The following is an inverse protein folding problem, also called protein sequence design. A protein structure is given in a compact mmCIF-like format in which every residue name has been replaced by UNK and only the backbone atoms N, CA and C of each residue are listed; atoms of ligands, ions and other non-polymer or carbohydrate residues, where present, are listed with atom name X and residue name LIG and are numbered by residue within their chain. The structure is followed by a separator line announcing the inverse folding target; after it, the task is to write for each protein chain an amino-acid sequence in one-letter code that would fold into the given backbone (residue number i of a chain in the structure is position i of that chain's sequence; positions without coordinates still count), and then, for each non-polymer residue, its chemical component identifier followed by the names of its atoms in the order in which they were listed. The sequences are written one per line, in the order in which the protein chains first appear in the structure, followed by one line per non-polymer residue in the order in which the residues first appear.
data_IF_280655733457
#
_entry.id   IF_280655733457
#
_cell.length_a   1.000
_cell.length_b   1.000
_cell.length_c   1.000
_cell.angle_alpha   90.00
_cell.angle_beta   90.00
_cell.angle_gamma   90.00
#
_symmetry.space_group_name_H-M   'P 1'
#
loop_
_entity.id
_entity.type
_entity.pdbx_description
1 polymer ?
#
# COMPACT_ATOMS: atom_id res chain seq x y z
N UNK A 1 -46.38 8.79 -57.31
CA UNK A 1 -47.20 7.88 -56.96
C UNK A 1 -46.13 8.03 -55.19
N UNK A 2 -46.49 8.98 -54.67
CA UNK A 2 -47.16 9.62 -54.03
C UNK A 2 -48.68 8.76 -53.64
N UNK A 3 -49.20 8.69 -52.26
CA UNK A 3 -49.19 10.19 -51.59
C UNK A 3 -49.95 9.37 -50.23
N UNK A 4 -49.64 9.52 -48.74
CA UNK A 4 -49.45 10.43 -48.19
C UNK A 4 -49.65 10.15 -46.78
N UNK A 5 -48.91 11.58 -45.64
CA UNK A 5 -50.12 11.35 -44.09
C UNK A 5 -50.44 10.54 -43.29
N UNK A 6 -50.09 10.02 -42.30
CA UNK A 6 -51.05 11.01 -41.18
C UNK A 6 -50.84 10.31 -39.83
N UNK A 7 -50.14 11.05 -38.49
CA UNK A 7 -50.18 10.64 -37.27
C UNK A 7 -51.28 11.91 -36.77
N UNK A 8 -52.01 11.93 -35.73
CA UNK A 8 -51.62 12.68 -34.80
C UNK A 8 -51.51 11.78 -32.96
N UNK A 9 -50.68 12.22 -32.49
CA UNK A 9 -51.00 12.25 -31.03
C UNK A 9 -51.88 13.01 -30.12
N UNK A 10 -52.22 12.43 -28.52
CA UNK A 10 -53.00 12.99 -27.92
C UNK A 10 -52.90 12.99 -25.94
N UNK A 11 -52.35 13.30 -25.26
CA UNK A 11 -52.08 13.64 -24.07
C UNK A 11 -53.22 12.87 -22.96
N UNK A 12 -52.66 12.52 -22.07
CA UNK A 12 -53.81 12.43 -21.11
C UNK A 12 -52.94 12.18 -19.57
N UNK A 13 -53.13 12.67 -18.16
CA UNK A 13 -52.31 12.60 -17.21
C UNK A 13 -53.19 11.52 -16.25
N UNK A 14 -52.95 11.08 -15.35
CA UNK A 14 -53.35 10.48 -14.21
C UNK A 14 -52.48 10.44 -12.85
N UNK A 15 -52.66 10.75 -11.84
CA UNK A 15 -51.43 11.12 -10.52
C UNK A 15 -51.57 10.24 -9.19
N UNK A 16 -50.55 9.57 -8.85
CA UNK A 16 -50.47 9.07 -7.74
C UNK A 16 -51.46 8.99 -6.57
N UNK A 17 -52.08 7.51 -5.86
CA UNK A 17 -52.33 7.98 -4.85
C UNK A 17 -51.30 6.78 -4.38
N UNK A 18 -50.69 7.11 -2.81
CA UNK A 18 -49.94 5.89 -1.69
C UNK A 18 -51.04 5.21 -1.48
N UNK A 19 -50.42 4.33 -0.13
CA UNK A 19 -51.20 3.59 0.98
C UNK A 19 -49.88 4.26 2.08
N UNK A 20 -50.51 4.15 3.09
CA UNK A 20 -49.89 4.74 3.93
C UNK A 20 -50.34 3.23 5.53
N UNK A 21 -49.95 3.83 6.91
CA UNK A 21 -49.50 2.75 7.65
C UNK A 21 -49.43 1.58 8.14
N UNK A 22 -49.26 0.75 8.80
CA UNK A 22 -48.69 1.12 10.16
C UNK A 22 -47.69 0.40 11.17
N UNK A 23 -47.25 0.66 12.53
CA UNK A 23 -46.82 -0.29 13.73
C UNK A 23 -45.53 -0.69 13.05
N UNK A 24 -44.99 -0.34 14.35
CA UNK A 24 -45.18 0.30 16.06
C UNK A 24 -45.30 -1.05 17.02
N UNK A 25 -43.89 -1.54 17.39
CA UNK A 25 -43.50 -1.50 19.14
C UNK A 25 -42.17 -0.86 19.07
N UNK A 26 -41.36 -0.46 20.23
CA UNK A 26 -41.92 -0.03 21.46
C UNK A 26 -41.58 -1.29 22.29
N UNK A 27 -39.98 -0.90 22.96
CA UNK A 27 -39.38 -1.83 24.20
C UNK A 27 -38.50 -1.21 24.78
N UNK A 28 -39.04 -0.93 25.91
CA UNK A 28 -38.20 -0.33 26.86
C UNK A 28 -38.84 0.04 28.79
N UNK A 29 -38.53 -0.04 29.83
CA UNK A 29 -37.01 -0.34 30.25
C UNK A 29 -37.85 -1.34 31.66
N UNK A 30 -36.50 -1.98 31.98
CA UNK A 30 -36.78 -2.09 33.36
C UNK A 30 -35.02 -1.92 34.13
N UNK A 31 -34.83 -0.89 35.05
CA UNK A 31 -34.40 -0.55 36.52
C UNK A 31 -33.29 -1.63 36.82
N UNK A 32 -32.90 -0.72 37.51
CA UNK A 32 -31.80 -0.73 38.57
C UNK A 32 -31.99 -1.78 39.73
N UNK A 33 -30.74 -2.12 40.05
CA UNK A 33 -30.65 -2.82 42.06
C UNK A 33 -29.09 -3.19 42.48
N UNK A 34 -29.18 -2.38 43.14
CA UNK A 34 -27.66 -1.96 43.65
C UNK A 34 -27.46 -2.97 44.91
N UNK A 35 -26.75 -3.85 45.75
CA UNK A 35 -26.85 -4.13 46.64
C UNK A 35 -25.34 -4.87 46.71
N UNK A 36 -24.23 -3.97 46.86
CA UNK A 36 -23.60 -3.63 48.34
C UNK A 36 -22.95 -5.03 49.14
N UNK A 37 -21.76 -4.89 49.06
CA UNK A 37 -20.79 -5.59 50.63
C UNK A 37 -21.12 -6.83 51.21
N UNK A 38 -20.22 -7.65 51.30
CA UNK A 38 -19.50 -7.91 52.68
C UNK A 38 -17.97 -8.05 52.29
N UNK A 39 -17.07 -7.59 54.18
CA UNK A 39 -15.87 -7.65 53.84
C UNK A 39 -15.37 -8.23 54.97
N UNK A 40 -14.27 -9.44 54.49
CA UNK A 40 -13.17 -10.15 55.95
C UNK A 40 -12.45 -10.41 55.24
N UNK A 41 -11.57 -9.37 55.22
CA UNK A 41 -10.59 -9.79 56.50
C UNK A 41 -9.35 -11.33 56.08
N UNK A 42 -8.27 -11.20 55.75
CA UNK A 42 -6.68 -11.36 56.69
C UNK A 42 -5.67 -11.05 55.55
N UNK A 43 -4.74 -11.00 56.07
CA UNK A 43 -3.20 -10.94 55.19
C UNK A 43 -2.45 -11.46 56.58
N UNK A 44 -1.17 -11.85 55.72
CA UNK A 44 -0.05 -11.47 56.72
C UNK A 44 0.74 -10.99 55.78
N UNK A 45 1.94 -10.47 56.23
CA UNK A 45 3.03 -9.59 55.75
C UNK A 45 4.27 -11.15 55.23
N UNK A 46 4.68 -10.66 54.23
CA UNK A 46 6.04 -10.90 53.86
C UNK A 46 6.81 -10.46 52.82
N UNK A 47 8.24 -9.75 53.23
CA UNK A 47 9.15 -9.03 52.26
C UNK A 47 9.97 -9.57 51.56
N UNK A 48 9.65 -9.59 50.14
CA UNK A 48 10.97 -9.61 49.92
C UNK A 48 11.05 -9.08 48.29
N UNK A 49 11.86 -7.93 48.56
CA UNK A 49 12.52 -7.20 47.38
C UNK A 49 13.00 -8.42 46.14
N UNK A 50 12.93 -8.10 45.34
CA UNK A 50 13.54 -8.65 44.15
C UNK A 50 13.44 -7.93 42.90
N UNK A 51 14.18 -7.10 42.38
CA UNK A 51 13.91 -6.08 40.87
C UNK A 51 14.12 -7.22 39.70
N UNK A 52 13.09 -7.05 38.94
CA UNK A 52 12.93 -6.96 37.66
C UNK A 52 11.85 -5.79 36.73
N UNK A 53 13.06 -5.52 36.37
CA UNK A 53 12.77 -3.79 35.58
C UNK A 53 11.95 -4.23 34.36
N UNK A 54 10.73 -3.64 35.02
CA UNK A 54 9.76 -3.88 33.57
C UNK A 54 9.88 -2.68 33.09
N UNK A 55 9.88 -2.88 31.50
CA UNK A 55 10.53 -1.65 30.59
C UNK A 55 10.12 -0.37 30.68
N UNK A 56 10.94 0.74 30.76
CA UNK A 56 10.39 1.77 30.88
C UNK A 56 9.84 2.46 30.23
N UNK A 57 8.41 3.19 30.58
CA UNK A 57 7.22 3.93 29.91
C UNK A 57 8.38 4.88 28.97
N UNK A 58 8.16 5.09 27.82
CA UNK A 58 8.74 6.46 27.09
C UNK A 58 8.02 7.58 27.42
N UNK A 59 8.44 8.33 28.86
CA UNK A 59 7.56 10.02 28.57
C UNK A 59 8.18 10.85 27.61
N UNK A 60 7.42 11.27 26.30
CA UNK A 60 7.62 11.54 25.61
C UNK A 60 6.61 11.93 24.47
N UNK A 61 5.34 11.86 24.64
CA UNK A 61 4.50 11.72 23.75
C UNK A 61 3.39 12.88 23.66
N UNK A 62 3.65 13.63 24.97
CA UNK A 62 2.30 14.92 24.71
C UNK A 62 2.50 15.70 23.81
N UNK A 63 3.04 15.79 23.22
CA UNK A 63 3.53 17.16 22.10
C UNK A 63 3.59 16.85 20.38
N UNK A 64 2.73 15.44 20.16
CA UNK A 64 2.56 15.11 18.79
C UNK A 64 1.18 16.19 18.05
N UNK A 65 1.00 15.97 18.86
CA UNK A 65 -0.97 16.46 18.48
C UNK A 65 -1.26 17.70 18.24
N UNK A 66 -1.16 17.98 17.11
CA UNK A 66 -1.42 19.13 16.05
C UNK A 66 -1.97 19.04 14.94
N UNK A 67 -2.74 19.58 14.42
CA UNK A 67 -3.07 19.56 12.84
C UNK A 67 -4.56 20.23 12.92
N UNK A 68 -5.37 20.88 11.61
CA UNK A 68 -4.52 20.74 10.57
C UNK A 68 -3.56 21.62 9.60
N UNK A 69 -2.66 22.25 8.74
CA UNK A 69 -2.12 22.81 7.44
C UNK A 69 -2.08 24.12 8.50
N UNK A 70 -1.21 24.79 8.10
CA UNK A 70 -1.03 26.23 8.64
C UNK A 70 1.00 26.83 8.33
N UNK A 71 1.14 26.63 7.08
CA UNK A 71 2.00 27.14 6.26
C UNK A 71 3.44 27.38 6.87
N UNK A 72 4.40 26.36 6.12
CA UNK A 72 5.89 26.41 6.04
C UNK A 72 6.18 25.17 5.16
N UNK A 73 6.42 25.83 4.03
CA UNK A 73 6.76 25.77 2.37
C UNK A 73 8.33 25.76 2.44
N UNK A 74 9.30 25.10 2.74
CA UNK A 74 10.35 25.15 2.67
C UNK A 74 10.91 23.89 1.87
N UNK A 75 9.99 23.18 1.59
CA UNK A 75 11.16 22.03 0.06
C UNK A 75 11.05 22.47 -0.97
N UNK A 76 12.01 21.46 -1.69
CA UNK A 76 12.85 20.50 -0.68
C UNK A 76 14.03 21.22 -0.03
N UNK A 77 14.02 20.46 1.00
CA UNK A 77 15.33 20.62 2.33
C UNK A 77 16.42 19.76 1.52
N UNK A 78 17.25 21.01 1.21
CA UNK A 78 18.65 20.57 0.35
C UNK A 78 19.99 20.70 1.47
N UNK A 79 20.94 20.08 1.30
CA UNK A 79 22.38 21.23 2.09
C UNK A 79 22.99 22.27 1.98
N UNK A 80 23.07 22.64 3.20
CA UNK A 80 23.00 23.89 3.53
C UNK A 80 22.47 24.54 4.38
N UNK A 81 20.98 24.35 3.56
CA UNK A 81 19.53 24.90 4.89
C UNK A 81 20.11 24.59 6.35
N UNK A 82 19.56 25.56 7.13
CA UNK A 82 19.24 25.62 8.56
C UNK A 82 17.94 26.03 9.30
N UNK A 83 17.14 25.60 10.56
CA UNK A 83 16.53 25.70 10.86
C UNK A 83 15.60 24.53 11.64
N UNK A 84 14.28 24.71 11.98
CA UNK A 84 13.70 23.93 12.99
C UNK A 84 13.09 22.72 11.85
N UNK A 85 12.72 22.89 10.22
CA UNK A 85 12.19 21.91 9.49
C UNK A 85 13.84 21.16 9.30
N UNK A 86 15.06 21.76 9.59
CA UNK A 86 16.17 20.69 9.73
C UNK A 86 16.07 19.92 10.72
N UNK A 87 15.54 20.69 11.67
CA UNK A 87 15.88 19.89 13.03
C UNK A 87 14.87 19.02 13.52
N UNK A 88 13.57 18.71 12.92
CA UNK A 88 12.43 18.11 13.12
C UNK A 88 12.82 16.86 12.24
N UNK A 89 13.40 17.07 10.43
CA UNK A 89 14.03 16.04 10.11
C UNK A 89 14.78 14.97 10.49
N UNK A 90 15.89 15.83 10.84
CA UNK A 90 17.01 15.08 11.84
C UNK A 90 16.48 14.53 13.26
N UNK A 91 15.56 14.91 13.61
CA UNK A 91 14.57 14.42 15.35
C UNK A 91 14.10 12.86 14.77
N UNK A 92 12.93 12.75 13.41
CA UNK A 92 12.10 12.26 12.89
C UNK A 92 13.08 10.90 12.32
N UNK A 93 13.91 11.08 11.76
CA UNK A 93 15.51 10.09 11.18
C UNK A 93 15.76 9.68 12.04
N UNK A 94 16.25 10.12 13.56
CA UNK A 94 16.50 9.71 14.83
C UNK A 94 15.68 8.46 15.35
N UNK A 95 14.54 8.97 15.40
CA UNK A 95 13.31 8.00 15.89
C UNK A 95 13.11 7.01 14.71
N UNK A 96 12.97 6.90 13.36
CA UNK A 96 12.91 6.00 12.57
C UNK A 96 14.52 4.98 12.50
N UNK A 97 15.23 5.36 13.40
CA UNK A 97 16.58 4.56 13.04
C UNK A 97 17.60 4.52 12.27
N UNK A 98 17.44 6.03 11.57
CA UNK A 98 18.32 7.11 10.23
C UNK A 98 18.73 7.88 10.83
N UNK A 99 19.16 7.69 12.32
CA UNK A 99 19.57 9.02 13.14
C UNK A 99 20.98 9.32 12.40
N UNK A 100 21.38 10.83 11.90
CA UNK A 100 22.52 11.38 11.74
C UNK A 100 23.13 11.70 12.85
N UNK A 101 24.52 11.95 13.11
CA UNK A 101 25.24 12.80 14.31
C UNK A 101 25.68 13.48 13.48
N UNK A 102 25.20 14.86 13.61
CA UNK A 102 25.31 16.26 13.19
C UNK A 102 25.96 16.88 13.56
N UNK A 103 27.31 17.76 12.71
CA UNK A 103 28.40 18.68 13.68
C UNK A 103 27.13 19.70 14.59
N UNK A 104 26.32 20.20 13.87
CA UNK A 104 25.32 21.47 14.47
C UNK A 104 23.97 20.53 13.87
N UNK A 105 22.98 21.03 15.04
CA UNK A 105 21.63 20.14 15.50
C UNK A 105 20.71 21.22 14.36
N UNK A 106 20.04 21.11 13.04
CA UNK A 106 19.29 21.97 12.95
C UNK A 106 19.92 22.82 11.81
N UNK A 107 21.00 22.17 11.23
CA UNK A 107 21.98 22.74 10.03
C UNK A 107 22.02 21.18 9.35
N UNK A 108 21.65 21.26 7.79
CA UNK A 108 21.73 20.12 7.26
C UNK A 108 23.33 19.70 6.24
N UNK A 109 23.80 18.67 7.23
CA UNK A 109 25.24 18.61 7.09
C UNK A 109 24.99 17.56 5.92
N UNK A 110 26.26 17.31 5.57
CA UNK A 110 26.65 15.36 4.98
C UNK A 110 26.27 14.76 5.73
N UNK A 111 26.51 14.70 6.85
CA UNK A 111 25.84 13.35 7.94
C UNK A 111 23.90 13.52 7.68
N UNK A 112 23.51 14.44 7.38
CA UNK A 112 22.52 14.69 7.50
C UNK A 112 21.75 14.24 5.85
N UNK A 113 22.79 14.51 4.87
CA UNK A 113 22.39 14.27 3.49
C UNK A 113 22.26 12.43 3.38
N UNK A 114 23.17 11.85 3.78
CA UNK A 114 23.45 10.58 4.01
C UNK A 114 22.87 9.63 5.00
N UNK A 115 22.34 10.37 5.92
CA UNK A 115 21.09 9.71 6.68
C UNK A 115 20.24 10.08 5.98
N UNK A 116 19.50 10.72 4.78
CA UNK A 116 18.25 11.17 4.12
C UNK A 116 18.29 10.35 2.87
N UNK A 117 19.61 10.16 2.78
CA UNK A 117 19.85 9.29 1.52
C UNK A 117 19.92 7.54 1.59
N UNK A 118 20.13 7.15 2.84
CA UNK A 118 20.02 5.66 3.41
C UNK A 118 18.64 5.67 3.93
N UNK A 119 17.97 6.35 4.11
CA UNK A 119 16.43 6.54 5.03
C UNK A 119 15.43 5.70 3.37
N UNK A 120 16.10 6.97 2.02
CA UNK A 120 15.61 7.13 0.92
C UNK A 120 15.54 5.33 0.41
N UNK A 121 16.88 5.16 0.52
CA UNK A 121 17.32 3.81 -0.28
C UNK A 121 16.66 2.25 0.99
N UNK A 122 16.52 2.34 1.87
CA UNK A 122 15.74 1.73 2.65
C UNK A 122 13.81 1.95 2.25
N UNK A 123 13.54 2.56 2.13
CA UNK A 123 12.35 3.00 1.78
C UNK A 123 12.18 3.28 0.20
N UNK A 124 12.67 2.85 -0.80
CA UNK A 124 12.55 2.16 -1.99
C UNK A 124 12.68 3.98 -2.85
N UNK A 125 12.87 5.11 -2.17
CA UNK A 125 13.00 6.56 -2.66
C UNK A 125 13.74 6.18 -3.45
N UNK A 126 14.08 7.44 -4.54
CA UNK A 126 15.80 7.70 -4.77
C UNK A 126 16.51 7.86 -4.16
N UNK A 127 17.83 7.79 -3.85
CA UNK A 127 18.46 7.84 -2.65
C UNK A 127 19.58 9.13 -3.24
N UNK A 128 18.62 10.89 -3.37
CA UNK A 128 19.37 11.52 -3.58
C UNK A 128 20.15 12.75 -2.54
N UNK A 129 19.49 12.38 -1.48
CA UNK A 129 19.72 13.18 -0.09
C UNK A 129 19.24 14.60 0.10
N UNK A 130 18.59 14.75 -0.68
CA UNK A 130 17.50 15.76 -0.57
C UNK A 130 16.18 15.58 0.01
N UNK A 131 16.19 16.06 0.63
CA UNK A 131 14.55 15.73 1.23
C UNK A 131 13.48 16.12 1.30
N UNK A 132 12.71 15.89 0.00
CA UNK A 132 11.39 16.89 -0.86
C UNK A 132 10.19 16.55 0.02
N UNK A 133 9.61 16.47 -0.79
CA UNK A 133 8.26 16.21 -0.35
C UNK A 133 7.67 14.51 0.01
N UNK A 134 7.74 13.56 -0.72
CA UNK A 134 7.50 12.25 -1.40
C UNK A 134 8.81 11.77 0.43
N UNK A 135 9.81 12.05 0.24
CA UNK A 135 10.71 11.84 1.31
C UNK A 135 10.10 11.88 2.73
N UNK A 136 9.52 13.09 2.57
CA UNK A 136 8.95 13.48 4.27
C UNK A 136 7.88 12.74 4.64
N UNK A 137 6.80 13.06 3.45
CA UNK A 137 5.68 11.65 3.36
C UNK A 137 6.17 10.73 4.05
N UNK A 138 6.73 10.10 3.45
CA UNK A 138 7.58 8.38 3.64
C UNK A 138 8.42 8.56 5.24
N UNK A 139 8.45 9.67 5.62
CA UNK A 139 9.32 10.01 7.08
C UNK A 139 8.13 10.14 7.98
N UNK A 140 7.14 10.97 7.92
CA UNK A 140 5.93 11.05 8.36
C UNK A 140 5.78 9.22 8.78
N UNK A 141 5.42 9.05 8.15
CA UNK A 141 4.92 7.38 7.67
C UNK A 141 5.53 6.42 8.51
N UNK A 142 6.52 6.48 8.19
CA UNK A 142 7.72 5.67 8.90
C UNK A 142 7.58 5.99 10.83
N UNK A 143 6.90 7.12 11.07
CA UNK A 143 7.31 7.14 12.37
C UNK A 143 6.12 7.10 13.50
N UNK A 144 5.16 6.25 12.78
CA UNK A 144 4.08 5.96 13.74
C UNK A 144 3.58 4.53 14.23
N UNK A 145 4.13 4.17 15.17
CA UNK A 145 4.16 2.65 15.72
C UNK A 145 2.04 2.27 16.06
N UNK A 146 2.07 1.08 15.49
CA UNK A 146 0.53 1.01 16.26
C UNK A 146 0.17 1.25 17.25
N UNK A 147 -0.62 1.94 17.40
CA UNK A 147 -1.20 2.61 19.02
C UNK A 147 -0.55 3.94 19.61
N UNK A 148 -0.03 4.75 18.34
CA UNK A 148 0.60 5.77 18.60
C UNK A 148 -0.10 6.86 18.47
N UNK A 149 -1.77 6.33 17.39
CA UNK A 149 -2.40 7.63 17.40
C UNK A 149 -4.09 6.26 17.27
N UNK A 150 -5.05 6.74 17.03
CA UNK A 150 -6.79 6.44 16.56
C UNK A 150 -6.42 6.45 15.45
N UNK A 151 -6.55 4.72 14.69
CA UNK A 151 -7.40 4.38 13.40
C UNK A 151 -8.24 4.24 13.26
N UNK A 152 -8.53 5.30 11.99
CA UNK A 152 -9.97 5.25 11.36
C UNK A 152 -10.13 5.83 10.14
N UNK A 153 -11.39 5.31 9.90
CA UNK A 153 -11.65 5.65 7.95
C UNK A 153 -11.88 7.28 8.07
N UNK A 154 -10.86 8.04 7.15
CA UNK A 154 -10.80 9.37 6.91
C UNK A 154 -11.06 9.69 5.43
N UNK A 155 -10.68 11.08 5.25
CA UNK A 155 -10.46 11.67 4.25
C UNK A 155 -9.65 12.91 4.00
N UNK A 156 -8.86 12.61 3.99
CA UNK A 156 -8.14 11.63 3.17
C UNK A 156 -7.80 10.83 3.95
N UNK A 157 -7.55 9.13 3.57
CA UNK A 157 -7.32 7.78 4.68
C UNK A 157 -6.15 8.05 5.17
N UNK A 158 -6.16 7.91 6.29
CA UNK A 158 -4.96 7.62 6.73
C UNK A 158 -4.04 6.80 6.44
N UNK A 159 -2.76 6.82 6.77
CA UNK A 159 -1.56 6.46 6.62
C UNK A 159 -0.33 6.09 6.94
N UNK A 160 0.37 4.82 6.86
CA UNK A 160 1.59 4.51 7.81
C UNK A 160 1.76 3.17 8.31
N UNK A 161 3.12 3.27 8.92
CA UNK A 161 3.32 1.91 9.02
C UNK A 161 2.52 1.70 10.11
N UNK A 162 2.44 2.05 11.28
CA UNK A 162 0.80 1.79 11.75
C UNK A 162 0.05 0.86 11.26
N UNK A 163 -0.83 1.58 10.18
CA UNK A 163 -1.85 1.30 9.53
C UNK A 163 -1.49 -0.24 8.74
N UNK A 164 -0.23 -0.04 8.75
CA UNK A 164 0.43 -1.51 7.69
C UNK A 164 0.86 -2.61 9.07
N UNK A 165 0.94 -2.12 10.14
CA UNK A 165 1.09 -3.23 11.31
C UNK A 165 -0.48 -3.77 11.42
N UNK A 166 -1.52 -2.81 11.80
CA UNK A 166 -2.92 -3.14 11.45
C UNK A 166 -3.45 -4.21 11.02
N UNK A 167 -2.92 -3.53 9.43
CA UNK A 167 -3.61 -4.92 8.09
C UNK A 167 -3.15 -6.15 8.25
N UNK A 168 -1.78 -6.51 8.57
CA UNK A 168 -1.26 -7.36 8.89
C UNK A 168 -1.46 -8.45 9.87
N UNK A 169 -1.87 -7.67 11.49
CA UNK A 169 -2.64 -8.41 12.18
C UNK A 169 -3.34 -8.50 11.88
N UNK A 170 -4.85 -7.94 11.14
CA UNK A 170 -6.29 -8.22 11.22
C UNK A 170 -5.99 -9.20 9.99
N UNK A 171 -5.24 -9.46 8.91
CA UNK A 171 -5.36 -10.25 7.75
C UNK A 171 -4.58 -11.76 7.94
N UNK A 172 -3.53 -11.45 9.63
CA UNK A 172 -3.02 -12.89 10.19
C UNK A 172 -3.73 -13.47 10.96
N UNK A 173 -5.20 -12.59 11.14
CA UNK A 173 -6.47 -13.32 12.36
C UNK A 173 -7.30 -13.65 11.63
N UNK A 174 -7.22 -13.47 10.04
CA UNK A 174 -8.14 -14.23 9.32
C UNK A 174 -9.06 -13.04 8.70
N UNK A 175 -9.02 -11.81 9.33
CA UNK A 175 -9.98 -10.67 8.56
C UNK A 175 -9.70 -9.96 7.31
N UNK A 176 -9.98 -9.87 6.38
CA UNK A 176 -9.78 -9.36 5.14
C UNK A 176 -9.29 -8.05 5.22
N UNK A 177 -8.78 -7.21 5.59
CA UNK A 177 -8.22 -6.09 5.36
C UNK A 177 -7.84 -5.58 4.11
N UNK A 178 -7.62 -6.71 3.13
CA UNK A 178 -7.00 -5.97 1.89
C UNK A 178 -5.58 -6.64 1.82
N UNK A 179 -4.80 -5.59 1.11
CA UNK A 179 -3.64 -5.99 0.53
C UNK A 179 -2.97 -4.92 2.08
N UNK A 180 -1.98 -5.51 2.40
CA UNK A 180 -0.93 -4.62 3.30
C UNK A 180 -0.35 -3.41 2.75
N UNK A 181 -1.15 -2.47 2.67
CA UNK A 181 -0.33 -1.38 1.48
C UNK A 181 -0.36 -0.16 2.82
N UNK A 182 -0.50 -0.19 4.08
CA UNK A 182 -0.41 0.89 5.22
C UNK A 182 -1.29 1.62 4.72
N UNK A 183 -2.48 1.87 3.92
CA UNK A 183 -3.41 2.80 3.82
C UNK A 183 -4.87 2.32 4.11
N UNK A 184 -5.32 3.06 5.41
CA UNK A 184 -6.44 2.96 6.33
C UNK A 184 -7.83 3.33 4.86
N UNK A 185 -8.31 2.36 3.93
CA UNK A 185 -9.37 2.45 3.00
C UNK A 185 -10.67 1.65 4.00
N UNK A 186 -11.60 1.59 3.44
CA UNK A 186 -13.04 0.79 3.38
C UNK A 186 -12.64 -0.66 3.87
N UNK A 187 -12.06 -1.32 3.24
CA UNK A 187 -11.39 -3.00 3.70
C UNK A 187 -10.78 -2.55 4.69
N UNK A 188 -9.70 -2.42 5.43
CA UNK A 188 -8.88 -2.00 6.51
C UNK A 188 -10.36 -1.65 7.65
N UNK A 189 -11.40 -1.12 7.36
CA UNK A 189 -12.22 -0.60 8.03
C UNK A 189 -13.54 -1.46 8.41
N UNK A 190 -13.33 -2.61 7.38
CA UNK A 190 -14.62 -3.13 7.47
C UNK A 190 -14.02 -4.61 8.01
N UNK A 191 -12.87 -4.78 7.90
CA UNK A 191 -11.88 -5.77 8.58
C UNK A 191 -11.63 -5.47 10.02
N UNK A 192 -11.56 -4.21 10.57
CA UNK A 192 -11.58 -4.29 12.10
C UNK A 192 -13.26 -4.19 12.53
N UNK A 193 -13.97 -3.23 11.82
CA UNK A 193 -15.60 -3.73 11.90
C UNK A 193 -15.71 -4.97 12.67
N UNK A 194 -15.89 -6.19 11.57
CA UNK A 194 -15.61 -7.88 11.70
C UNK A 194 -14.67 -7.74 12.92
N UNK A 195 -13.64 -7.63 13.05
CA UNK A 195 -12.92 -7.98 14.24
C UNK A 195 -13.04 -7.66 15.29
N UNK A 196 -13.65 -6.31 15.42
CA UNK A 196 -14.06 -5.75 16.95
C UNK A 196 -15.62 -6.64 17.40
N UNK A 197 -16.61 -7.09 16.33
CA UNK A 197 -17.55 -7.36 16.94
C UNK A 197 -17.19 -9.18 17.25
N UNK A 198 -16.15 -9.47 16.13
CA UNK A 198 -16.06 -11.08 16.22
C UNK A 198 -15.48 -11.06 18.27
N UNK A 199 -14.15 -10.20 18.45
CA UNK A 199 -14.37 -10.10 20.14
C UNK A 199 -15.17 -10.06 20.76
N UNK A 200 -16.74 -9.37 20.90
CA UNK A 200 -17.35 -8.66 21.78
C UNK A 200 -17.01 -7.42 22.31
N UNK A 201 -16.89 -6.47 21.43
CA UNK A 201 -16.42 -5.23 21.34
C UNK A 201 -17.16 -4.28 20.45
N UNK A 202 -17.19 -2.86 20.61
CA UNK A 202 -18.47 -1.90 20.13
C UNK A 202 -17.38 -1.95 18.80
N UNK A 203 -18.26 -2.28 17.46
CA UNK A 203 -18.21 -2.56 16.08
C UNK A 203 -17.96 -0.86 15.89
N UNK A 204 -16.97 -0.08 16.18
CA UNK A 204 -17.29 1.76 15.73
C UNK A 204 -16.35 2.08 14.99
N UNK A 205 -15.51 0.98 14.26
CA UNK A 205 -14.11 1.30 13.11
C UNK A 205 -13.38 1.85 13.68
N UNK A 206 -12.75 2.17 15.09
CA UNK A 206 -11.80 3.01 15.23
C UNK A 206 -10.65 1.93 16.12
N UNK A 207 -9.60 1.75 15.74
CA UNK A 207 -8.59 1.49 16.59
C UNK A 207 -8.26 1.68 17.56
N UNK A 208 -8.82 1.74 18.55
CA UNK A 208 -8.17 2.49 19.85
C UNK A 208 -7.25 1.02 20.67
N UNK A 209 -6.85 1.66 21.88
CA UNK A 209 -6.42 1.17 22.74
C UNK A 209 -6.40 -0.57 23.36
N UNK A 210 -8.09 -0.27 23.15
CA UNK A 210 -8.84 -1.77 23.33
C UNK A 210 -8.84 -3.19 22.56
N UNK A 211 -8.89 -2.44 21.50
CA UNK A 211 -9.03 -2.85 19.47
C UNK A 211 -7.00 -3.68 19.75
N UNK A 212 -6.28 -2.78 20.03
CA UNK A 212 -4.80 -2.80 20.16
C UNK A 212 -4.77 -4.19 21.09
N UNK A 213 -5.56 -3.71 22.28
CA UNK A 213 -4.85 -5.21 23.38
C UNK A 213 -5.44 -6.59 23.14
N UNK A 214 -6.76 -6.63 22.35
CA UNK A 214 -7.08 -7.85 21.61
C UNK A 214 -6.09 -8.51 20.38
N UNK A 215 -5.92 -7.47 19.75
CA UNK A 215 -4.91 -7.73 18.94
C UNK A 215 -3.97 -8.91 19.33
N UNK A 216 -3.02 -7.98 20.07
CA UNK A 216 -1.94 -8.35 20.57
C UNK A 216 -2.14 -9.58 21.37
N UNK A 217 -3.36 -10.17 21.59
CA UNK A 217 -3.68 -10.61 22.69
C UNK A 217 -4.10 -12.44 21.77
N UNK A 218 -4.99 -12.34 21.01
CA UNK A 218 -5.63 -13.58 19.92
C UNK A 218 -4.35 -13.83 18.72
N UNK A 219 -3.28 -12.39 18.44
CA UNK A 219 -1.81 -12.24 17.66
C UNK A 219 -1.36 -13.59 17.97
N UNK A 220 -0.81 -13.27 19.59
CA UNK A 220 -0.29 -14.81 19.56
C UNK A 220 -0.54 -15.97 19.96
N UNK A 221 -1.72 -16.02 19.56
CA UNK A 221 -2.76 -17.01 19.83
C UNK A 221 -2.86 -17.55 18.45
N UNK A 222 -2.76 -16.99 17.37
CA UNK A 222 -3.08 -17.68 16.04
C UNK A 222 -1.75 -17.83 15.40
N UNK A 223 -1.64 -18.54 14.65
CA UNK A 223 -0.27 -19.55 13.17
C UNK A 223 0.25 -18.52 12.56
N UNK A 224 1.67 -18.82 11.86
CA UNK A 224 2.10 -17.96 11.35
C UNK A 224 1.80 -18.56 9.75
N UNK A 225 0.52 -18.54 9.22
CA UNK A 225 -0.27 -18.92 8.02
C UNK A 225 0.14 -17.88 7.42
N UNK A 226 0.28 -17.79 6.07
CA UNK A 226 -0.22 -16.87 4.75
C UNK A 226 -1.62 -16.53 4.73
N UNK A 227 -1.80 -14.93 5.27
CA UNK A 227 -2.65 -14.60 5.88
C UNK A 227 -3.60 -14.05 4.79
N UNK A 228 -5.05 -13.93 4.81
CA UNK A 228 -6.04 -13.78 3.79
C UNK A 228 -5.54 -13.29 2.73
N UNK A 229 -4.94 -12.06 2.74
CA UNK A 229 -4.14 -11.08 1.55
C UNK A 229 -3.63 -12.14 0.74
N UNK A 230 -2.84 -12.48 0.93
CA UNK A 230 -1.95 -13.94 -0.10
C UNK A 230 -2.88 -14.85 -0.67
N UNK A 231 -3.47 -15.12 0.22
CA UNK A 231 -4.72 -16.36 -0.49
C UNK A 231 -5.59 -15.84 -1.28
N UNK A 232 -6.46 -14.63 -0.96
CA UNK A 232 -6.81 -13.22 -1.85
C UNK A 232 -5.92 -13.12 -3.22
N UNK A 233 -4.98 -12.55 -3.23
CA UNK A 233 -3.94 -12.61 -4.64
C UNK A 233 -3.93 -14.01 -5.27
N UNK A 234 -3.59 -14.87 -4.60
CA UNK A 234 -3.07 -16.24 -5.25
C UNK A 234 -4.92 -16.85 -6.00
N UNK A 235 -5.91 -16.86 -5.82
CA UNK A 235 -7.34 -16.47 -6.31
C UNK A 235 -7.50 -15.44 -7.08
N UNK A 236 -7.09 -14.20 -6.99
CA UNK A 236 -6.79 -13.25 -8.38
C UNK A 236 -5.60 -13.62 -9.32
N UNK A 237 -4.84 -14.17 -9.34
CA UNK A 237 -3.66 -14.94 -10.25
C UNK A 237 -4.35 -15.56 -11.14
N UNK A 238 -5.49 -16.98 -10.79
CA UNK A 238 -6.28 -17.79 -11.24
C UNK A 238 -7.35 -17.53 -12.01
N UNK A 239 -8.04 -15.99 -11.70
CA UNK A 239 -8.98 -15.19 -12.23
C UNK A 239 -8.37 -14.40 -13.07
N UNK A 240 -7.28 -14.41 -13.22
CA UNK A 240 -6.98 -13.19 -14.64
C UNK A 240 -7.63 -13.81 -15.99
N UNK A 241 -7.99 -12.96 -16.50
CA UNK A 241 -7.93 -13.21 -18.07
C UNK A 241 -7.17 -14.46 -19.29
N UNK A 242 -7.36 -15.07 -20.21
CA UNK A 242 -6.30 -14.80 -20.79
C UNK A 242 -5.49 -13.49 -21.23
N UNK A 243 -4.42 -13.88 -21.86
CA UNK A 243 -3.40 -12.35 -22.26
C UNK A 243 -4.55 -11.65 -23.58
N UNK A 244 -5.26 -11.96 -24.85
CA UNK A 244 -5.72 -11.47 -25.43
C UNK A 244 -6.70 -10.49 -24.83
N UNK A 245 -7.31 -10.69 -23.54
CA UNK A 245 -8.05 -10.23 -22.78
C UNK A 245 -7.81 -9.28 -21.53
N UNK A 246 -6.56 -9.35 -21.75
CA UNK A 246 -5.89 -8.59 -20.65
C UNK A 246 -5.96 -6.71 -20.50
N UNK A 247 -6.12 -6.59 -19.75
CA UNK A 247 -6.06 -5.23 -19.27
C UNK A 247 -4.62 -4.76 -18.76
N UNK A 248 -3.61 -4.09 -19.92
CA UNK A 248 -1.75 -4.22 -19.07
C UNK A 248 -1.76 -2.47 -19.20
N UNK A 249 -0.93 -1.78 -18.09
CA UNK A 249 -0.93 -0.62 -18.07
C UNK A 249 0.71 -0.43 -18.20
N UNK A 250 1.30 -0.21 -19.01
CA UNK A 250 2.77 0.25 -18.99
C UNK A 250 2.85 1.42 -18.87
N UNK A 251 3.83 1.65 -17.80
CA UNK A 251 4.13 3.05 -16.95
C UNK A 251 5.34 3.65 -17.15
N UNK A 252 6.11 4.39 -17.22
CA UNK A 252 7.56 5.18 -17.19
C UNK A 252 7.66 6.27 -16.60
N UNK A 253 8.81 6.45 -15.92
CA UNK A 253 9.35 7.66 -15.24
C UNK A 253 10.10 7.68 -15.64
N UNK A 254 10.44 8.15 -17.04
CA UNK A 254 11.50 8.79 -17.94
C UNK A 254 12.31 7.92 -18.15
N UNK A 255 13.15 8.43 -19.84
CA UNK A 255 14.22 7.88 -20.35
C UNK A 255 14.09 6.42 -21.56
N UNK A 256 12.70 6.18 -21.06
CA UNK A 256 12.54 4.77 -21.62
C UNK A 256 11.29 4.70 -22.80
N UNK A 257 10.49 5.62 -22.99
CA UNK A 257 9.19 6.26 -23.51
C UNK A 257 9.52 5.32 -25.16
N UNK A 258 11.09 5.24 -25.91
CA UNK A 258 10.57 4.50 -26.83
C UNK A 258 10.25 3.01 -26.32
N UNK A 259 10.90 2.32 -25.73
CA UNK A 259 10.75 0.90 -24.88
C UNK A 259 9.37 0.46 -24.59
N UNK A 260 8.15 1.73 -23.88
CA UNK A 260 7.08 1.93 -22.94
C UNK A 260 6.16 1.58 -24.46
N UNK A 261 7.11 2.84 -25.35
CA UNK A 261 5.92 2.42 -26.93
C UNK A 261 5.74 1.03 -27.20
N UNK A 262 6.86 0.80 -27.46
CA UNK A 262 7.31 -0.19 -28.45
C UNK A 262 6.34 -1.59 -27.08
N UNK A 263 6.87 -2.02 -26.17
CA UNK A 263 5.63 -3.10 -25.37
C UNK A 263 4.45 -2.69 -25.70
N UNK A 264 4.02 -1.48 -25.90
CA UNK A 264 2.47 -1.22 -25.94
C UNK A 264 2.06 -1.80 -27.39
N UNK A 265 2.79 -1.26 -28.04
CA UNK A 265 2.17 -1.93 -29.76
C UNK A 265 2.48 -3.31 -29.68
N UNK A 266 3.58 -4.15 -29.15
CA UNK A 266 4.07 -5.61 -29.48
C UNK A 266 2.69 -6.21 -28.62
N UNK A 267 2.22 -5.95 -26.95
CA UNK A 267 1.17 -6.33 -26.76
C UNK A 267 -0.63 -6.36 -27.35
N UNK A 268 -0.56 -5.11 -27.96
CA UNK A 268 -1.81 -4.59 -28.47
C UNK A 268 -1.94 -5.31 -29.97
N UNK A 269 -0.82 -5.80 -30.60
CA UNK A 269 -0.86 -6.42 -31.75
C UNK A 269 -1.18 -7.83 -31.09
N UNK A 270 -0.88 -8.54 -29.82
CA UNK A 270 -1.13 -9.79 -29.39
C UNK A 270 -2.07 -9.83 -28.58
N UNK A 271 -3.54 -8.63 -28.95
CA UNK A 271 -4.70 -8.53 -28.38
C UNK A 271 -4.91 -7.77 -26.96
N UNK A 272 -3.97 -7.83 -26.60
CA UNK A 272 -4.00 -7.02 -25.11
C UNK A 272 -4.87 -5.48 -25.50
N UNK A 273 -5.67 -5.17 -24.37
CA UNK A 273 -5.40 -4.23 -24.11
C UNK A 273 -4.53 -2.77 -23.07
N UNK A 274 -4.38 -1.79 -23.96
CA UNK A 274 -3.06 -1.51 -23.41
C UNK A 274 -3.03 0.10 -23.44
N UNK A 275 -3.33 0.77 -21.64
CA UNK A 275 -2.59 2.05 -21.92
C UNK A 275 -1.18 2.14 -21.17
N UNK A 276 -0.47 3.76 -22.14
CA UNK A 276 1.00 4.13 -21.40
C UNK A 276 0.60 5.13 -20.86
N UNK A 277 1.38 5.15 -19.77
CA UNK A 277 1.25 6.41 -18.65
C UNK A 277 2.24 6.96 -18.48
N UNK A 278 2.60 8.55 -18.84
CA UNK A 278 4.17 8.92 -19.29
C UNK A 278 3.92 10.29 -18.09
N UNK A 279 4.29 9.50 -16.44
CA UNK A 279 3.75 10.61 -15.36
C UNK A 279 4.71 10.52 -14.46
N UNK A 280 5.40 11.34 -13.95
CA UNK A 280 6.23 11.25 -13.44
C UNK A 280 6.29 10.94 -11.94
N UNK A 281 5.01 11.50 -11.21
CA UNK A 281 4.18 11.16 -9.92
C UNK A 281 3.95 9.11 -9.98
N UNK A 282 4.35 8.98 -9.43
CA UNK A 282 4.11 7.26 -8.89
C UNK A 282 2.53 6.82 -8.28
N UNK A 283 1.97 8.18 -7.71
CA UNK A 283 1.10 7.96 -6.82
C UNK A 283 -0.50 7.94 -8.20
N UNK A 284 -0.28 8.97 -8.82
CA UNK A 284 -0.80 9.25 -10.45
C UNK A 284 -0.68 8.05 -11.33
N UNK A 285 0.40 7.42 -11.61
CA UNK A 285 0.63 6.37 -12.33
C UNK A 285 -0.10 5.23 -11.69
N UNK A 286 -0.47 4.90 -10.41
CA UNK A 286 -1.19 3.65 -9.81
C UNK A 286 -2.51 3.93 -9.77
N UNK A 287 -2.77 5.56 -9.88
CA UNK A 287 -3.71 5.64 -9.84
C UNK A 287 -4.77 5.72 -11.16
N UNK A 288 -3.99 6.18 -11.91
CA UNK A 288 -4.48 5.53 -13.46
C UNK A 288 -4.91 4.08 -13.99
N UNK A 289 -3.38 3.35 -13.28
CA UNK A 289 -3.45 1.85 -13.56
C UNK A 289 -4.85 1.40 -12.76
N UNK A 290 -5.16 1.96 -11.26
CA UNK A 290 -6.44 1.48 -10.78
C UNK A 290 -7.60 1.61 -11.42
N UNK A 291 -7.82 2.84 -11.90
CA UNK A 291 -8.89 3.62 -12.67
C UNK A 291 -9.91 2.56 -13.54
N UNK A 292 -8.34 2.35 -14.45
CA UNK A 292 -8.21 1.15 -16.14
C UNK A 292 -8.85 -0.08 -15.84
N UNK A 293 -8.88 -0.65 -14.32
CA UNK A 293 -9.12 -1.72 -13.27
C UNK A 293 -7.97 -2.62 -14.07
N UNK A 294 -6.30 -2.14 -14.37
CA UNK A 294 -5.36 -3.49 -15.56
C UNK A 294 -5.56 -4.37 -14.65
N UNK A 295 -5.15 -5.14 -15.67
CA UNK A 295 -4.99 -6.54 -14.61
C UNK A 295 -3.29 -6.87 -14.77
N UNK A 296 -2.54 -5.94 -15.20
CA UNK A 296 -0.84 -6.31 -14.84
C UNK A 296 -0.70 -4.91 -14.95
N UNK A 297 0.38 -4.54 -13.60
CA UNK A 297 0.84 -3.10 -14.20
C UNK A 297 2.48 -3.22 -14.64
N UNK A 298 3.17 -2.79 -15.73
CA UNK A 298 4.61 -2.91 -15.53
C UNK A 298 5.00 -1.07 -15.46
N UNK A 299 5.93 -0.89 -15.03
CA UNK A 299 6.69 0.50 -14.73
C UNK A 299 7.91 0.24 -15.30
N UNK A 300 8.62 1.02 -16.66
CA UNK A 300 9.69 1.09 -16.66
C UNK A 300 11.04 2.55 -16.21
N UNK A 301 11.87 2.31 -15.40
CA UNK A 301 12.88 3.45 -14.66
C UNK A 301 13.65 3.06 -15.69
N UNK A 302 14.81 4.33 -16.07
CA UNK A 302 15.97 4.32 -16.87
C UNK A 302 17.15 4.33 -16.14
N UNK A 303 18.00 2.91 -15.72
CA UNK A 303 19.42 2.80 -14.79
C UNK A 303 20.38 3.61 -15.84
N UNK A 304 21.17 3.94 -15.09
CA UNK A 304 22.56 4.49 -15.47
C UNK A 304 23.54 3.74 -15.47
N UNK A 305 23.53 2.84 -13.99
CA UNK A 305 24.76 1.70 -14.02
C UNK A 305 24.41 0.28 -15.01
N UNK A 306 25.23 -0.58 -15.33
CA UNK A 306 24.90 -1.49 -16.18
C UNK A 306 24.32 -2.79 -15.98
N UNK A 307 23.32 -2.16 -14.84
CA UNK A 307 22.55 -3.61 -13.84
C UNK A 307 20.87 -3.17 -14.20
N UNK A 308 20.16 -4.34 -14.46
CA UNK A 308 19.25 -3.99 -14.25
C UNK A 308 18.51 -4.88 -13.13
N UNK A 309 17.11 -4.36 -12.90
CA UNK A 309 16.38 -4.60 -11.69
C UNK A 309 15.44 -4.87 -12.01
N UNK A 310 14.48 -5.59 -11.28
CA UNK A 310 12.88 -5.97 -11.17
C UNK A 310 12.19 -6.16 -9.69
N UNK A 311 11.26 -4.72 -9.79
CA UNK A 311 10.94 -4.25 -8.35
C UNK A 311 9.64 -5.01 -8.32
N UNK A 312 9.07 -6.32 -7.32
CA UNK A 312 7.68 -6.44 -6.70
C UNK A 312 7.70 -5.91 -5.33
N UNK A 313 6.25 -5.35 -5.17
CA UNK A 313 5.94 -5.02 -3.77
C UNK A 313 6.10 -6.04 -2.75
N UNK A 314 6.96 -5.63 -1.77
CA UNK A 314 7.32 -6.67 -0.26
C UNK A 314 7.58 -5.58 1.02
N UNK A 315 6.69 -6.05 1.90
CA UNK A 315 7.35 -6.01 3.33
C UNK A 315 7.14 -6.68 4.39
N UNK A 316 7.38 -6.59 5.42
CA UNK A 316 7.64 -7.83 6.84
C UNK A 316 6.18 -8.75 6.61
N UNK A 317 5.06 -7.89 6.51
CA UNK A 317 4.19 -8.49 7.02
C UNK A 317 3.15 -9.63 5.35
N UNK A 318 3.77 -8.88 4.24
CA UNK A 318 3.10 -8.89 2.81
C UNK A 318 4.23 -8.83 2.10
N UNK A 319 4.36 -10.13 1.57
CA UNK A 319 5.05 -10.54 0.39
C UNK A 319 4.03 -10.37 -1.28
N UNK A 320 3.94 -9.57 -2.82
CA UNK A 320 3.27 -10.26 -3.21
C UNK A 320 3.65 -11.16 -4.21
N UNK A 321 2.83 -11.98 -4.22
CA UNK A 321 3.58 -13.56 -5.19
C UNK A 321 3.14 -13.29 -6.57
N UNK A 322 2.22 -12.62 -6.78
CA UNK A 322 1.90 -12.27 -8.30
C UNK A 322 2.79 -11.52 -8.79
N UNK A 323 3.37 -10.60 -7.82
CA UNK A 323 4.61 -9.18 -8.66
C UNK A 323 5.59 -10.32 -8.50
N UNK A 324 5.97 -10.77 -7.37
CA UNK A 324 7.43 -11.77 -7.52
C UNK A 324 7.64 -12.52 -8.64
N UNK A 325 6.34 -13.63 -8.96
CA UNK A 325 6.51 -14.35 -10.05
C UNK A 325 6.44 -13.71 -11.05
N UNK A 326 5.95 -12.52 -11.35
CA UNK A 326 5.80 -11.61 -12.81
C UNK A 326 7.48 -11.32 -13.14
N UNK A 327 7.72 -10.97 -11.91
CA UNK A 327 9.51 -9.80 -12.06
C UNK A 327 10.55 -10.97 -12.05
N UNK A 328 10.38 -12.43 -11.57
CA UNK A 328 10.61 -13.57 -11.65
C UNK A 328 10.86 -14.42 -13.35
N UNK A 329 9.82 -14.03 -13.94
CA UNK A 329 9.40 -14.35 -15.32
C UNK A 329 10.28 -13.23 -16.52
N UNK A 330 10.01 -11.85 -16.06
CA UNK A 330 10.52 -10.55 -16.49
C UNK A 330 12.02 -11.13 -17.03
N UNK A 331 12.44 -11.18 -15.66
CA UNK A 331 14.26 -10.94 -15.26
C UNK A 331 14.27 -12.51 -16.46
N UNK A 332 13.77 -13.53 -16.22
CA UNK A 332 14.18 -14.60 -16.59
C UNK A 332 14.38 -14.58 -18.43
N UNK A 333 13.07 -14.39 -19.04
CA UNK A 333 12.91 -14.21 -20.17
C UNK A 333 14.13 -12.54 -20.47
N UNK A 334 14.26 -11.72 -20.50
CA UNK A 334 14.79 -10.66 -20.59
C UNK A 334 16.54 -10.62 -20.74
N UNK A 335 16.68 -11.87 -19.85
CA UNK A 335 18.16 -12.10 -19.57
C UNK A 335 19.22 -12.23 -20.83
N UNK A 336 18.75 -12.73 -21.77
CA UNK A 336 19.52 -13.13 -22.87
C UNK A 336 20.02 -11.20 -23.66
N UNK A 337 18.99 -10.80 -23.43
CA UNK A 337 18.69 -8.96 -24.07
C UNK A 337 19.88 -8.35 -23.00
N UNK A 338 20.06 -8.20 -22.06
CA UNK A 338 20.53 -7.25 -20.48
C UNK A 338 21.97 -7.47 -20.63
N UNK A 339 22.66 -6.57 -20.23
CA UNK A 339 24.21 -6.83 -20.35
C UNK A 339 24.73 -7.27 -19.26
N UNK A 340 24.26 -7.67 -17.98
CA UNK A 340 24.51 -8.39 -17.36
C UNK A 340 23.40 -9.14 -16.44
N UNK A 341 23.43 -10.29 -15.46
CA UNK A 341 22.08 -10.76 -15.09
C UNK A 341 21.44 -9.87 -14.31
N UNK A 342 20.06 -10.05 -14.24
CA UNK A 342 18.99 -8.73 -13.67
C UNK A 342 18.99 -9.32 -12.20
N UNK A 343 18.68 -8.59 -11.18
CA UNK A 343 18.25 -8.48 -9.99
C UNK A 343 16.97 -8.54 -9.97
N UNK A 344 16.52 -9.24 -8.87
CA UNK A 344 15.17 -9.71 -8.66
C UNK A 344 14.83 -9.22 -6.57
N UNK A 345 14.37 -8.00 -7.12
CA UNK A 345 14.21 -7.50 -5.28
C UNK A 345 12.66 -6.94 -4.68
N UNK A 346 12.34 -7.17 -3.31
CA UNK A 346 11.07 -7.39 -2.82
C UNK A 346 11.03 -5.93 -2.23
N UNK A 347 10.62 -4.60 -2.79
CA UNK A 347 10.47 -3.22 -2.12
C UNK A 347 9.35 -2.26 -1.92
N UNK A 348 9.66 -1.50 -1.18
CA UNK A 348 8.22 -0.57 -0.70
C UNK A 348 8.35 0.60 -1.88
N UNK A 349 8.13 0.51 -3.32
CA UNK A 349 7.99 1.43 -4.10
C UNK A 349 6.24 1.83 -3.94
N UNK A 350 6.61 3.84 -4.13
CA UNK A 350 4.69 3.54 -3.86
C UNK A 350 4.31 3.60 -4.97
N UNK A 351 4.57 3.34 -6.24
CA UNK A 351 3.76 2.84 -7.40
C UNK A 351 2.99 1.48 -7.19
N UNK A 352 4.08 0.63 -6.56
CA UNK A 352 3.45 -0.69 -6.61
C UNK A 352 3.02 -0.71 -5.18
N UNK A 353 3.36 -0.20 -4.39
CA UNK A 353 2.41 0.22 -3.21
C UNK A 353 0.79 0.73 -3.24
N UNK A 354 0.57 1.38 -3.70
CA UNK A 354 -0.54 1.85 -4.70
C UNK A 354 -1.46 1.57 -5.24
N UNK A 355 -0.96 0.22 -6.70
CA UNK A 355 -1.49 -0.37 -7.39
C UNK A 355 -2.33 -1.69 -6.90
N UNK A 356 -3.22 -1.81 -7.39
CA UNK A 356 -4.29 -2.71 -6.95
C UNK A 356 -4.37 -4.19 -7.56
N UNK A 357 -3.01 -4.34 -8.72
CA UNK A 357 -2.95 -5.08 -9.39
C UNK A 357 -1.78 -5.97 -9.26
N UNK A 358 -0.88 -7.25 -9.57
CA UNK A 358 0.01 -7.47 -9.85
C UNK A 358 0.59 -6.40 -10.83
N UNK A 359 2.02 -6.05 -9.78
CA UNK A 359 2.56 -4.84 -10.47
C UNK A 359 4.31 -5.08 -10.01
N UNK A 360 5.26 -4.63 -11.47
CA UNK A 360 6.56 -4.81 -11.49
C UNK A 360 6.68 -3.13 -12.03
N UNK A 361 8.24 -2.64 -11.45
CA UNK A 361 9.02 -1.59 -11.98
C UNK A 361 10.26 -2.27 -12.46
N UNK A 362 10.56 -1.98 -13.66
CA UNK A 362 11.60 -2.31 -14.34
C UNK A 362 12.53 -1.78 -14.26
N UNK A 363 13.43 -1.50 -13.61
CA UNK A 363 14.86 -0.67 -13.80
C UNK A 363 15.69 -1.15 -14.63
N UNK A 364 15.93 -0.51 -16.07
CA UNK A 364 16.68 -0.90 -16.95
C UNK A 364 17.77 0.15 -17.65
N UNK A 365 19.43 -0.39 -17.19
CA UNK A 365 20.52 0.22 -17.44
C UNK A 365 21.62 -0.37 -18.43
N UNK A 366 22.07 -0.08 -19.22
CA UNK A 366 21.96 1.42 -19.53
C UNK A 366 21.37 2.03 -20.70
N UNK A 367 21.09 2.80 -20.38
CA UNK A 367 19.49 3.50 -21.36
C UNK A 367 20.27 3.33 -22.99
N UNK A 368 21.67 3.16 -22.97
CA UNK A 368 21.70 2.95 -24.52
C UNK A 368 21.51 1.76 -24.94
N UNK A 369 22.44 0.50 -23.95
CA UNK A 369 22.12 -0.82 -24.74
C UNK A 369 20.49 -1.45 -24.78
N UNK A 370 19.50 -0.36 -23.91
CA UNK A 370 18.11 -0.62 -23.50
C UNK A 370 17.44 -0.63 -24.83
N UNK A 371 17.90 1.13 -25.00
CA UNK A 371 17.41 1.60 -26.71
C UNK A 371 17.59 0.68 -28.05
N UNK A 372 18.76 0.42 -27.79
CA UNK A 372 19.62 -0.38 -29.46
C UNK A 372 18.73 -1.85 -28.89
N UNK A 373 18.69 -2.16 -28.17
CA UNK A 373 17.65 -3.52 -28.17
C UNK A 373 16.10 -3.74 -27.65
N UNK A 374 15.12 -2.16 -27.93
CA UNK A 374 14.22 -1.90 -27.48
C UNK A 374 13.08 -2.57 -28.52
N UNK A 375 13.01 -3.23 -29.58
CA UNK A 375 12.49 -4.06 -30.31
C UNK A 375 12.28 -5.55 -29.54
N UNK A 376 13.35 -5.69 -29.56
CA UNK A 376 13.91 -7.27 -28.85
C UNK A 376 13.23 -7.59 -27.00
N UNK A 377 13.67 -6.42 -26.60
CA UNK A 377 13.22 -5.90 -25.50
C UNK A 377 11.45 -6.28 -25.06
N UNK A 378 11.22 -5.50 -26.26
CA UNK A 378 9.80 -5.05 -25.89
C UNK A 378 8.82 -6.85 -26.36
N UNK A 379 9.37 -7.80 -27.25
CA UNK A 379 9.14 -8.53 -27.66
C UNK A 379 9.03 -9.29 -26.41
N UNK A 380 10.24 -9.84 -25.65
CA UNK A 380 10.32 -10.59 -24.25
C UNK A 380 9.67 -10.04 -23.30
N UNK A 381 9.37 -8.79 -22.83
CA UNK A 381 8.27 -8.20 -22.18
C UNK A 381 6.76 -8.90 -22.30
N UNK A 382 6.32 -8.41 -23.95
CA UNK A 382 4.96 -8.90 -23.80
C UNK A 382 5.09 -10.62 -23.97
N UNK A 383 6.01 -11.25 -24.21
CA UNK A 383 6.11 -12.75 -24.15
C UNK A 383 6.54 -13.46 -22.71
N UNK A 384 7.14 -12.31 -21.40
CA UNK A 384 7.18 -12.73 -20.14
C UNK A 384 5.58 -12.65 -19.66
N UNK A 385 4.90 -11.68 -19.88
CA UNK A 385 3.85 -11.48 -18.92
C UNK A 385 2.95 -12.84 -19.82
N UNK A 386 2.72 -13.07 -21.06
CA UNK A 386 2.19 -14.11 -21.56
C UNK A 386 2.38 -15.39 -21.02
N UNK A 387 3.60 -15.90 -21.08
CA UNK A 387 3.84 -16.94 -20.43
C UNK A 387 3.51 -16.65 -18.76
N UNK A 388 3.31 -15.66 -17.76
CA UNK A 388 3.21 -15.70 -16.49
C UNK A 388 1.85 -15.43 -16.62
N UNK A 389 1.01 -15.69 -17.62
CA UNK A 389 -0.37 -15.37 -17.28
C UNK A 389 -1.32 -17.05 -17.63
N UNK A 390 -0.33 -17.41 -18.88
CA UNK A 390 -0.97 -18.93 -19.17
C UNK A 390 -0.10 -19.75 -17.94
N UNK A 391 0.88 -19.72 -17.16
CA UNK A 391 1.27 -20.38 -16.41
C UNK A 391 0.44 -20.64 -15.48
N UNK A 392 -0.19 -19.21 -15.09
CA UNK A 392 -1.20 -19.20 -14.21
C UNK A 392 -2.64 -20.07 -14.01
N UNK A 393 -2.83 -20.64 -15.31
CA UNK A 393 -3.74 -21.50 -15.65
C UNK A 393 -2.75 -23.11 -15.91
N UNK A 394 -2.89 -24.02 -15.00
CA UNK A 394 -2.30 -25.14 -15.07
C UNK A 394 -3.33 -25.80 -16.30
N UNK A 395 -3.04 -26.23 -16.98
CA UNK A 395 -4.31 -27.03 -17.66
C UNK A 395 -4.68 -27.59 -17.35
N UNK A 396 -6.23 -27.67 -17.71
CA UNK A 396 -7.00 -28.80 -16.56
C UNK A 396 -6.21 -30.31 -17.79
N UNK A 397 -6.34 -31.13 -16.74
CA UNK A 397 -5.59 -32.51 -17.26
C UNK A 397 -6.98 -33.18 -17.63
N UNK A 398 -6.79 -32.98 -19.09
CA UNK A 398 -7.68 -33.98 -20.21
C UNK A 398 -7.53 -35.23 -19.91
N UNK A 399 -8.48 -35.74 -19.19
CA UNK A 399 -8.44 -37.42 -19.20
C UNK A 399 -9.60 -37.78 -19.97
#
# INVERSE_FOLDING_TARGET
MQDDRSDPGGVGEGTARHPSRQGGRGYEPRTRRSIQRDEHSDAPRDSGRGNQEAPRRREGQERLAGGPAGVLDPFPLIPGQRGEAVRDLQRRLSYVGFGASPAEIGAYCEATEESVARFQEARGLRPTGVCDEETWNALVEAGWGLGDRLLKLTSPNMRGDDVTALQGELCRLGFDAGRVDGIFGPRTANALLEFQRSCGMPGDGVCGPETIRSLDRLGRQSGQGPGVSALREAERIRSLPHFVDCRIVVGQFGGLSSLARAIARTARAKGADVILVDEPDANAQADAANRFRAHVYLGLEAGIEPVSEFFYYQVPAFESTAGRALAEQLAQTLRPLLPSTPRVEGIRLPVLRETRMPAVLCRLGPVRSVADNASALAQGCAQAVEIWINASFPPSATT
#
